data_IF_279266150682
#
_entry.id   IF_279266150682
#
_cell.length_a   1.000
_cell.length_b   1.000
_cell.length_c   1.000
_cell.angle_alpha   90.00
_cell.angle_beta   90.00
_cell.angle_gamma   90.00
#
_symmetry.space_group_name_H-M   'P 1'
#
loop_
_entity.id
_entity.type
_entity.pdbx_description
1 polymer ?
#
# COMPACT_ATOMS: atom_id res chain seq x y z
N UNK A 1 1.50 13.84 -14.67
CA UNK A 1 2.67 13.22 -14.97
C UNK A 1 3.00 12.97 -13.73
N UNK A 2 3.66 11.95 -13.42
CA UNK A 2 4.57 11.80 -12.09
C UNK A 2 5.40 12.51 -12.19
N UNK A 3 5.85 13.22 -10.87
CA UNK A 3 6.96 14.31 -10.68
C UNK A 3 7.99 13.16 -10.05
N UNK A 4 8.80 13.24 -10.98
CA UNK A 4 9.76 12.84 -10.73
C UNK A 4 11.32 13.42 -10.20
N UNK A 5 11.07 14.59 -9.60
CA UNK A 5 11.97 15.25 -8.71
C UNK A 5 12.17 14.60 -7.71
N UNK A 6 11.79 13.68 -6.44
CA UNK A 6 12.35 13.31 -5.58
C UNK A 6 12.77 11.68 -6.18
N UNK A 7 12.78 11.29 -7.16
CA UNK A 7 13.32 10.07 -7.21
C UNK A 7 14.82 10.08 -7.01
N UNK A 8 15.04 8.59 -6.29
CA UNK A 8 16.62 8.31 -5.97
C UNK A 8 16.37 7.03 -6.43
N UNK A 9 17.54 6.76 -7.30
CA UNK A 9 18.40 5.48 -7.67
C UNK A 9 19.44 4.68 -7.30
N UNK A 10 18.71 3.57 -6.99
CA UNK A 10 19.68 2.38 -5.81
C UNK A 10 21.08 2.22 -7.51
N UNK A 11 22.45 2.18 -6.81
CA UNK A 11 23.45 1.61 -7.68
C UNK A 11 23.74 0.93 -7.23
N UNK A 12 23.64 -0.11 -6.47
CA UNK A 12 23.84 -1.30 -5.33
C UNK A 12 22.86 -1.82 -4.64
N UNK A 13 23.15 -2.87 -4.15
CA UNK A 13 22.55 -3.61 -3.25
C UNK A 13 22.78 -2.69 -2.02
N UNK A 14 23.64 -2.45 -1.37
CA UNK A 14 24.44 -1.50 -0.46
C UNK A 14 23.78 -0.27 -0.53
N UNK A 15 23.84 0.58 -0.67
CA UNK A 15 22.62 2.14 -1.71
C UNK A 15 21.39 1.90 -1.66
N UNK A 16 21.03 0.56 -1.82
CA UNK A 16 19.50 0.11 -1.88
C UNK A 16 19.32 -0.08 -0.50
N UNK A 17 19.70 -0.35 0.32
CA UNK A 17 19.76 -0.36 1.77
C UNK A 17 19.48 1.15 2.49
N UNK A 18 21.28 1.64 2.01
CA UNK A 18 20.70 3.32 2.40
C UNK A 18 19.82 4.22 2.52
N UNK A 19 19.48 3.71 1.18
CA UNK A 19 17.96 4.56 0.81
C UNK A 19 16.64 3.97 1.41
N UNK A 20 16.68 2.47 1.64
CA UNK A 20 15.21 2.11 2.23
C UNK A 20 15.05 2.27 3.70
N UNK A 21 16.38 2.80 4.64
CA UNK A 21 16.07 2.75 5.61
C UNK A 21 16.97 3.99 6.18
N UNK A 22 16.87 5.05 5.25
CA UNK A 22 17.24 6.54 5.48
C UNK A 22 16.01 7.34 6.47
N UNK A 23 16.13 7.99 7.36
CA UNK A 23 15.91 9.02 7.86
C UNK A 23 15.10 8.15 8.89
N UNK A 24 15.58 6.76 9.65
CA UNK A 24 14.58 6.16 10.36
C UNK A 24 15.03 6.15 11.93
N UNK A 25 15.93 7.27 12.12
CA UNK A 25 16.74 7.25 13.59
C UNK A 25 15.86 8.31 14.17
N UNK A 26 15.07 7.94 15.42
CA UNK A 26 14.05 8.72 16.18
C UNK A 26 14.71 9.20 17.19
N UNK A 27 15.20 10.74 17.43
CA UNK A 27 15.83 11.27 18.32
C UNK A 27 15.13 11.60 19.74
N UNK A 28 13.47 11.28 19.52
CA UNK A 28 12.81 11.43 20.48
C UNK A 28 12.64 9.89 21.64
N UNK A 29 13.18 8.99 21.35
CA UNK A 29 12.73 7.64 21.60
C UNK A 29 14.74 7.27 21.66
N UNK A 30 15.17 7.66 20.97
CA UNK A 30 16.69 7.11 20.95
C UNK A 30 16.63 6.09 20.42
N UNK A 31 16.20 5.64 19.16
CA UNK A 31 15.90 4.49 18.40
C UNK A 31 15.40 4.82 17.04
N UNK A 32 15.85 3.42 16.04
CA UNK A 32 15.64 3.38 14.87
C UNK A 32 14.07 3.00 14.85
N UNK A 33 12.92 3.79 14.46
CA UNK A 33 11.93 3.92 13.42
C UNK A 33 11.36 4.74 12.85
N UNK A 34 11.04 3.96 11.70
CA UNK A 34 11.00 4.52 10.19
C UNK A 34 9.29 5.39 9.83
N UNK A 35 9.00 6.63 10.29
CA UNK A 35 7.66 7.54 9.67
C UNK A 35 7.21 7.12 8.26
N UNK A 36 7.89 5.99 7.24
CA UNK A 36 7.39 5.86 5.97
C UNK A 36 6.72 4.32 6.06
N UNK A 37 5.82 4.74 5.18
CA UNK A 37 5.13 3.40 4.64
C UNK A 37 5.43 3.31 3.25
N UNK A 38 5.41 1.83 2.53
CA UNK A 38 6.14 1.67 1.13
C UNK A 38 5.17 0.95 -0.07
N UNK A 39 5.23 1.49 -1.12
CA UNK A 39 4.53 0.30 -2.09
C UNK A 39 5.97 0.24 -3.13
N UNK A 40 5.98 -1.70 -3.62
CA UNK A 40 6.20 -1.60 -4.18
C UNK A 40 5.79 -2.32 -5.86
N UNK A 41 6.54 -1.69 -7.03
CA UNK A 41 5.19 -1.45 -8.57
C UNK A 41 6.90 -2.31 -9.37
N UNK A 42 6.50 -2.96 -10.04
CA UNK A 42 6.97 -3.82 -11.07
C UNK A 42 8.38 -2.91 -11.99
N UNK A 43 7.21 -1.92 -12.29
CA UNK A 43 7.46 -0.95 -13.17
C UNK A 43 7.47 0.85 -12.92
N UNK A 44 8.16 1.59 -13.06
CA UNK A 44 8.74 2.88 -12.37
C UNK A 44 7.40 4.15 -13.23
N UNK A 45 7.09 3.33 -14.24
CA UNK A 45 5.56 4.26 -14.98
C UNK A 45 4.67 3.84 -14.26
N UNK A 46 4.28 3.05 -13.47
CA UNK A 46 3.40 2.27 -12.65
C UNK A 46 2.78 3.91 -12.03
N UNK A 47 1.26 4.11 -12.25
CA UNK A 47 0.84 5.32 -11.19
C UNK A 47 0.01 4.76 -10.04
N UNK A 48 -0.33 5.42 -9.28
CA UNK A 48 -1.15 5.24 -8.13
C UNK A 48 -2.28 5.11 -8.20
N UNK A 49 -2.97 4.22 -9.11
CA UNK A 49 -4.41 4.15 -9.39
C UNK A 49 -4.98 2.91 -8.24
N UNK A 50 -5.94 2.97 -8.24
CA UNK A 50 -7.05 2.37 -7.13
C UNK A 50 -6.88 1.02 -8.11
N UNK A 51 -7.63 0.03 -7.56
CA UNK A 51 -8.32 -1.27 -8.76
C UNK A 51 -9.76 -0.56 -9.46
N UNK A 52 -10.50 0.22 -8.34
CA UNK A 52 -11.98 0.89 -8.46
C UNK A 52 -11.41 1.90 -10.40
N UNK A 53 -10.74 2.80 -9.64
CA UNK A 53 -10.38 3.77 -10.97
C UNK A 53 -10.17 2.84 -12.37
N UNK A 54 -9.28 1.63 -11.98
CA UNK A 54 -9.20 0.69 -13.40
C UNK A 54 -10.26 0.18 -13.90
N UNK A 55 -11.51 0.58 -13.24
CA UNK A 55 -12.75 -0.19 -14.14
C UNK A 55 -12.91 0.54 -15.32
N UNK A 56 -12.52 1.74 -15.06
CA UNK A 56 -13.25 2.85 -16.24
C UNK A 56 -14.53 3.03 -16.25
N UNK A 57 -15.00 4.07 -17.32
CA UNK A 57 -16.42 4.24 -17.38
C UNK A 57 -17.00 5.31 -16.05
N UNK A 58 -18.14 4.55 -15.45
CA UNK A 58 -18.96 5.56 -14.34
C UNK A 58 -18.35 4.76 -13.14
N UNK A 59 -17.31 4.26 -12.77
CA UNK A 59 -17.01 3.36 -11.76
C UNK A 59 -17.16 4.03 -10.25
N UNK A 60 -16.78 5.34 -10.18
CA UNK A 60 -17.79 5.94 -8.93
C UNK A 60 -18.78 6.06 -8.68
N UNK A 61 -19.76 5.29 -9.41
CA UNK A 61 -21.29 5.03 -9.24
C UNK A 61 -21.22 3.68 -8.79
N UNK A 62 -20.09 3.32 -9.26
CA UNK A 62 -20.08 1.28 -9.10
C UNK A 62 -20.09 0.88 -7.56
N UNK A 63 -18.89 1.89 -6.81
CA UNK A 63 -18.07 1.18 -6.07
C UNK A 63 -19.52 0.53 -4.24
N UNK A 64 -20.49 1.38 -4.56
CA UNK A 64 -21.35 1.31 -3.33
C UNK A 64 -22.15 -0.04 -3.58
N UNK A 65 -22.39 -0.06 -5.11
CA UNK A 65 -23.27 -1.22 -6.00
C UNK A 65 -22.11 -2.60 -5.32
N UNK A 66 -21.00 -2.54 -6.38
CA UNK A 66 -20.20 -3.81 -5.51
C UNK A 66 -19.76 -3.86 -4.48
N UNK A 67 -19.41 -3.08 -3.30
CA UNK A 67 -19.39 -3.34 -2.28
C UNK A 67 -20.65 -3.83 -1.16
N UNK A 68 -21.93 -3.30 -2.03
CA UNK A 68 -23.36 -3.80 -1.35
C UNK A 68 -23.56 -5.35 -2.01
N UNK A 69 -23.35 -5.39 -2.88
CA UNK A 69 -23.50 -7.63 -3.85
C UNK A 69 -22.32 -7.91 -3.25
N UNK A 70 -21.11 -7.67 -3.24
CA UNK A 70 -20.40 -8.21 -2.15
C UNK A 70 -20.97 -8.72 -0.62
N UNK A 71 -21.08 -7.45 -0.15
CA UNK A 71 -21.59 -8.14 1.37
C UNK A 71 -22.87 -9.11 1.29
N UNK A 72 -23.89 -8.94 0.63
CA UNK A 72 -24.93 -9.74 0.00
C UNK A 72 -24.41 -11.07 0.20
N UNK A 73 -23.41 -11.31 -0.58
CA UNK A 73 -22.97 -13.15 -1.15
C UNK A 73 -21.36 -13.30 -0.37
N UNK A 74 -20.94 -12.80 0.11
CA UNK A 74 -19.78 -13.10 1.06
C UNK A 74 -20.02 -13.75 2.79
N UNK A 75 -21.29 -13.59 3.02
CA UNK A 75 -22.08 -14.22 4.08
C UNK A 75 -21.69 -13.25 5.31
N UNK A 76 -22.06 -13.57 6.69
CA UNK A 76 -22.30 -13.61 7.87
C UNK A 76 -20.68 -14.01 8.36
N UNK A 77 -19.95 -15.33 8.13
CA UNK A 77 -18.77 -15.74 8.77
C UNK A 77 -17.36 -14.58 8.18
N UNK A 78 -17.82 -14.45 7.14
CA UNK A 78 -16.57 -12.93 6.67
C UNK A 78 -15.86 -12.30 7.09
N UNK A 79 -16.25 -11.85 7.87
CA UNK A 79 -16.36 -10.20 8.42
C UNK A 79 -16.64 -10.73 9.94
N UNK A 80 -15.41 -10.31 10.84
CA UNK A 80 -15.46 -10.35 12.52
C UNK A 80 -16.94 -9.12 12.80
N UNK A 81 -17.22 -8.24 12.33
CA UNK A 81 -17.81 -6.92 12.76
C UNK A 81 -18.35 -6.29 11.16
N UNK A 82 -19.91 -6.01 11.47
CA UNK A 82 -20.34 -5.19 10.16
C UNK A 82 -20.51 -3.75 10.13
N UNK A 83 -18.88 -3.37 9.89
CA UNK A 83 -18.79 -1.87 9.95
C UNK A 83 -18.23 -2.05 8.04
N UNK A 84 -18.33 -0.74 7.78
CA UNK A 84 -17.87 -0.65 6.27
C UNK A 84 -16.21 -0.41 5.58
N UNK A 85 -15.75 -0.46 6.72
CA UNK A 85 -14.14 -0.12 7.04
C UNK A 85 -13.45 -1.99 6.80
N UNK A 86 -14.01 -2.64 7.07
CA UNK A 86 -13.85 -4.00 7.56
C UNK A 86 -13.92 -4.78 6.08
N UNK A 87 -15.31 -4.36 5.72
CA UNK A 87 -16.43 -4.81 4.42
C UNK A 87 -14.75 -4.26 3.72
N UNK A 88 -14.77 -3.41 3.30
CA UNK A 88 -13.67 -2.77 2.69
C UNK A 88 -11.90 -3.63 2.43
N UNK A 89 -12.53 -3.89 3.60
CA UNK A 89 -10.45 -4.63 3.59
C UNK A 89 -10.27 -5.97 3.36
N UNK A 90 -11.80 -6.20 3.84
CA UNK A 90 -12.12 -7.79 2.81
C UNK A 90 -12.46 -8.16 1.67
N UNK A 91 -13.51 -7.46 0.94
CA UNK A 91 -13.56 -6.90 -0.70
C UNK A 91 -12.01 -6.63 -1.33
N UNK A 92 -11.00 -5.82 -0.59
CA UNK A 92 -9.77 -5.46 -1.16
C UNK A 92 -8.86 -6.67 -1.16
N UNK A 93 -9.28 -7.48 -0.04
CA UNK A 93 -8.19 -9.15 -0.14
C UNK A 93 -8.59 -10.09 -1.37
N UNK A 94 -9.94 -9.59 -1.27
CA UNK A 94 -10.71 -10.88 -2.10
C UNK A 94 -10.57 -10.31 -3.67
N UNK A 95 -10.01 -9.20 -3.91
CA UNK A 95 -9.62 -8.95 -5.27
C UNK A 95 -10.95 -8.25 -5.86
N UNK A 96 -12.28 -7.73 -5.30
CA UNK A 96 -12.97 -6.47 -5.41
C UNK A 96 -12.37 -5.24 -6.03
N UNK A 97 -12.68 -4.50 -7.10
CA UNK A 97 -12.39 -3.08 -6.87
C UNK A 97 -12.92 -2.00 -6.38
N UNK A 98 -11.78 -1.97 -5.59
CA UNK A 98 -11.98 -0.71 -4.33
C UNK A 98 -11.58 0.51 -4.18
N UNK A 99 -11.48 1.55 -3.77
CA UNK A 99 -11.26 2.80 -3.66
C UNK A 99 -9.50 2.53 -2.96
N UNK A 100 -8.96 1.58 -2.33
CA UNK A 100 -7.92 1.07 -1.39
C UNK A 100 -6.67 1.10 -2.15
N UNK A 101 -5.73 1.08 -1.89
CA UNK A 101 -4.24 0.79 -1.91
C UNK A 101 -3.35 0.22 -1.02
N UNK A 102 -2.70 -0.51 -1.27
CA UNK A 102 -2.17 -1.88 -0.45
C UNK A 102 -0.62 -1.05 -0.16
N UNK A 103 -0.33 -1.06 1.09
CA UNK A 103 0.88 -0.47 1.53
C UNK A 103 1.18 -1.04 2.54
N UNK A 104 3.04 -1.12 2.89
CA UNK A 104 3.26 -2.27 3.94
C UNK A 104 3.81 -1.74 4.75
N UNK A 105 4.36 -1.36 6.02
CA UNK A 105 5.37 -1.04 6.82
C UNK A 105 6.43 -1.48 6.69
N UNK A 106 7.00 -3.01 6.03
CA UNK A 106 8.39 -3.36 5.46
C UNK A 106 9.01 -2.68 4.22
N UNK A 107 10.07 -2.16 4.16
CA UNK A 107 10.49 -1.75 3.28
C UNK A 107 11.13 -3.22 2.51
N UNK A 108 10.99 -4.36 2.54
CA UNK A 108 11.75 -5.40 2.35
C UNK A 108 9.89 -6.69 1.75
N UNK A 109 9.30 -5.80 1.93
CA UNK A 109 8.03 -6.68 1.69
C UNK A 109 7.72 -5.80 0.17
N UNK A 110 7.77 -3.95 0.61
CA UNK A 110 7.86 -3.33 -1.09
C UNK A 110 8.91 -3.66 -2.21
N UNK A 111 9.99 -4.54 -1.50
CA UNK A 111 11.38 -5.07 -3.00
C UNK A 111 10.40 -6.12 -3.04
N UNK A 112 9.85 -7.22 -2.37
CA UNK A 112 9.12 -8.01 -3.06
C UNK A 112 8.23 -7.78 -3.75
N UNK A 113 7.35 -7.01 -4.02
CA UNK A 113 6.05 -5.93 -4.19
C UNK A 113 7.09 -5.74 -6.00
N UNK A 114 7.85 -5.13 -5.60
CA UNK A 114 8.88 -4.50 -7.17
C UNK A 114 9.24 -5.35 -7.73
N UNK A 115 9.54 -6.41 -7.43
CA UNK A 115 10.24 -7.52 -8.21
C UNK A 115 9.62 -8.38 -8.40
N UNK A 116 8.04 -8.54 -8.47
CA UNK A 116 7.47 -10.13 -8.62
C UNK A 116 7.04 -10.41 -9.66
N UNK A 117 6.78 -9.28 -10.64
CA UNK A 117 6.56 -9.50 -12.24
C UNK A 117 7.47 -9.98 -12.93
N UNK A 118 8.02 -11.18 -13.42
CA UNK A 118 9.48 -11.49 -13.95
C UNK A 118 9.01 -10.71 -15.28
N UNK A 119 7.59 -10.48 -15.79
CA UNK A 119 7.82 -10.03 -17.71
C UNK A 119 8.15 -8.86 -17.67
N UNK A 120 8.34 -8.24 -16.00
CA UNK A 120 9.03 -6.82 -16.00
C UNK A 120 10.21 -6.53 -15.67
N UNK A 121 11.27 -7.97 -15.53
CA UNK A 121 12.36 -7.81 -15.37
C UNK A 121 13.20 -6.76 -16.08
N UNK A 122 13.22 -6.62 -17.46
CA UNK A 122 13.73 -5.41 -18.42
C UNK A 122 13.84 -4.00 -18.10
N UNK A 123 12.43 -3.96 -17.28
CA UNK A 123 12.07 -2.26 -16.90
C UNK A 123 12.66 -2.30 -15.08
N UNK A 124 12.69 -0.97 -15.09
CA UNK A 124 12.78 -0.27 -13.95
C UNK A 124 11.90 -0.67 -12.89
N UNK A 125 12.01 -1.15 -11.69
CA UNK A 125 10.83 -0.76 -10.11
C UNK A 125 11.06 0.35 -10.02
N UNK A 126 9.87 0.62 -8.90
CA UNK A 126 9.73 1.52 -7.90
C UNK A 126 9.06 1.06 -6.58
N UNK A 127 10.07 1.89 -5.72
CA UNK A 127 9.10 1.77 -4.23
C UNK A 127 8.58 3.48 -3.95
N UNK A 128 7.40 3.51 -4.09
CA UNK A 128 7.08 4.44 -3.23
C UNK A 128 7.22 4.65 -1.96
N UNK A 129 7.94 5.74 -1.24
CA UNK A 129 8.10 6.13 0.23
C UNK A 129 7.20 6.71 0.79
N UNK A 130 6.33 6.99 1.59
CA UNK A 130 5.27 7.84 2.40
C UNK A 130 5.58 8.44 3.27
N UNK A 131 5.32 9.03 3.79
CA UNK A 131 5.94 9.96 5.92
C UNK A 131 4.31 10.11 5.68
N UNK A 132 3.92 8.79 6.65
CA UNK A 132 2.41 8.85 6.69
C UNK A 132 2.60 9.07 8.33
N UNK A 133 3.17 9.48 8.60
CA UNK A 133 3.02 10.96 10.30
C UNK A 133 2.64 12.23 9.43
N UNK A 134 3.71 12.75 8.68
CA UNK A 134 3.31 14.08 8.62
C UNK A 134 2.63 14.38 7.18
N UNK A 135 1.58 13.00 6.82
CA UNK A 135 0.41 13.11 5.96
C UNK A 135 -0.99 13.44 6.81
N UNK A 136 -0.60 13.89 8.25
CA UNK A 136 -1.53 13.42 9.26
C UNK A 136 -1.92 15.65 9.34
N UNK A 137 -0.99 16.21 8.52
CA UNK A 137 -0.92 17.74 8.39
C UNK A 137 -2.10 18.09 7.84
N UNK A 138 -2.20 17.58 6.93
CA UNK A 138 -3.21 17.17 6.09
C UNK A 138 -4.54 16.97 5.84
N UNK A 139 -4.74 16.44 7.05
CA UNK A 139 -6.59 15.73 7.57
C UNK A 139 -7.15 16.63 7.91
N UNK A 140 -8.74 16.57 8.40
CA UNK A 140 -9.66 17.44 8.91
C UNK A 140 -9.27 16.93 10.27
N UNK A 141 -9.74 18.52 11.38
CA UNK A 141 -9.45 18.22 12.61
C UNK A 141 -10.09 17.38 13.65
N UNK A 142 -10.79 16.98 13.01
CA UNK A 142 -11.38 15.30 14.08
C UNK A 142 -11.09 14.05 13.78
N UNK A 143 -10.33 14.27 12.33
CA UNK A 143 -9.20 13.15 12.29
C UNK A 143 -7.67 12.96 12.92
N UNK A 144 -7.33 14.32 12.90
CA UNK A 144 -5.98 14.40 13.77
C UNK A 144 -6.11 14.61 14.98
N UNK A 145 -7.49 14.95 15.66
CA UNK A 145 -7.61 14.72 16.86
C UNK A 145 -7.61 13.27 17.94
N UNK A 146 -8.57 12.28 16.86
CA UNK A 146 -9.01 11.34 17.51
C UNK A 146 -7.19 10.45 17.11
N UNK A 147 -6.52 10.42 16.35
CA UNK A 147 -5.46 9.64 16.55
C UNK A 147 -4.47 10.12 17.63
N UNK A 148 -4.46 11.82 17.48
CA UNK A 148 -3.84 11.93 18.85
C UNK A 148 -4.17 11.83 20.06
N UNK A 149 -5.69 11.57 20.46
CA UNK A 149 -5.99 10.68 21.78
C UNK A 149 -5.64 9.99 22.03
N UNK A 150 -5.88 8.80 20.68
CA UNK A 150 -5.47 7.30 20.87
C UNK A 150 -4.16 7.11 20.52
N UNK A 151 -3.33 7.93 20.34
CA UNK A 151 -2.23 7.76 20.59
C UNK A 151 -1.33 6.56 19.79
N UNK A 152 -2.18 7.08 18.35
CA UNK A 152 -1.76 5.80 16.99
C UNK A 152 -1.25 6.50 16.41
N UNK A 153 -0.11 5.39 15.60
CA UNK A 153 0.60 5.55 14.68
C UNK A 153 -0.21 6.08 13.02
N UNK A 154 -0.68 4.87 13.45
CA UNK A 154 -2.16 4.80 12.16
C UNK A 154 -3.93 4.88 12.53
N UNK A 155 -4.35 4.62 11.66
CA UNK A 155 -5.93 4.61 11.93
C UNK A 155 -6.19 2.72 12.06
N UNK A 156 -7.39 2.59 13.15
CA UNK A 156 -7.57 1.22 12.75
C UNK A 156 -9.08 1.37 12.51
N UNK A 157 -9.60 0.51 12.07
CA UNK A 157 -10.72 0.35 11.98
C UNK A 157 -11.95 1.25 12.58
N UNK A 158 -11.98 0.71 14.40
CA UNK A 158 -12.69 1.30 15.19
C UNK A 158 -12.58 2.72 15.34
N UNK A 159 -11.50 3.24 15.44
CA UNK A 159 -11.25 4.64 14.81
C UNK A 159 -11.87 5.43 13.87
N UNK A 160 -12.01 4.74 12.62
CA UNK A 160 -12.66 5.28 11.41
C UNK A 160 -14.10 5.37 11.29
N UNK A 161 -14.54 3.71 11.92
CA UNK A 161 -15.97 3.67 12.15
C UNK A 161 -16.87 5.23 13.47
N UNK A 162 -15.88 5.36 14.17
CA UNK A 162 -16.54 6.04 15.24
C UNK A 162 -16.46 7.62 14.45
N UNK A 163 -15.54 8.31 13.50
CA UNK A 163 -15.64 9.12 12.80
C UNK A 163 -16.84 8.91 11.48
N UNK A 164 -16.83 8.78 11.05
CA UNK A 164 -17.20 7.60 9.97
C UNK A 164 -17.44 6.77 9.33
N UNK A 165 -18.49 6.02 9.71
CA UNK A 165 -18.89 4.71 10.28
C UNK A 165 -19.76 4.33 8.51
N UNK A 166 -19.70 5.26 7.16
CA UNK A 166 -19.78 5.21 5.70
C UNK A 166 -18.82 6.11 5.33
N UNK A 167 -18.94 5.54 3.79
CA UNK A 167 -17.84 6.41 2.60
C UNK A 167 -18.14 7.61 2.44
N UNK A 168 -19.76 7.37 2.88
CA UNK A 168 -20.35 9.25 2.45
C UNK A 168 -20.32 10.02 3.59
N UNK A 169 -20.00 9.92 4.84
CA UNK A 169 -19.84 10.79 6.00
C UNK A 169 -18.00 10.81 5.84
N UNK A 170 -17.01 9.70 5.06
CA UNK A 170 -15.93 9.94 5.20
C UNK A 170 -15.33 10.85 3.97
N UNK A 171 -16.14 10.93 2.85
CA UNK A 171 -16.09 12.00 1.51
C UNK A 171 -16.34 13.69 2.17
N UNK A 172 -17.53 13.92 2.99
CA UNK A 172 -18.08 14.69 3.20
C UNK A 172 -16.95 15.36 4.26
N UNK A 173 -16.17 14.64 5.14
CA UNK A 173 -15.19 15.31 6.05
C UNK A 173 -14.37 16.64 5.38
N UNK A 174 -14.33 17.60 5.50
CA UNK A 174 -13.29 18.52 5.26
C UNK A 174 -12.26 19.00 6.10
N UNK A 175 -11.13 19.21 5.25
CA UNK A 175 -10.30 19.86 5.52
C UNK A 175 -9.55 21.07 4.60
N UNK A 176 -10.73 22.24 4.78
CA UNK A 176 -10.78 23.29 3.67
C UNK A 176 -11.35 22.84 2.79
N UNK A 177 -10.91 23.29 1.98
CA UNK A 177 -11.08 22.74 -0.15
C UNK A 177 -10.12 21.54 -0.27
N UNK A 178 -9.14 20.81 0.31
CA UNK A 178 -7.86 19.97 -0.54
C UNK A 178 -8.61 18.83 0.14
N UNK A 179 -8.45 18.14 -0.65
CA UNK A 179 -8.45 16.39 -0.73
C UNK A 179 -7.58 15.96 0.16
N UNK A 180 -7.48 15.14 1.30
CA UNK A 180 -7.04 14.52 2.11
C UNK A 180 -6.78 12.99 1.90
N UNK A 181 -5.74 11.91 2.52
CA UNK A 181 -5.48 11.06 2.79
C UNK A 181 -5.22 10.54 4.20
N UNK A 182 -6.16 8.79 3.92
CA UNK A 182 -5.93 8.38 5.60
C UNK A 182 -5.11 7.30 5.50
N UNK A 183 -4.20 6.86 6.26
CA UNK A 183 -3.95 5.28 6.53
C UNK A 183 -4.25 4.67 7.61
N UNK A 184 -4.82 3.46 7.58
CA UNK A 184 -5.19 2.41 8.20
C UNK A 184 -4.95 0.95 8.28
N UNK A 185 -4.67 0.33 9.35
CA UNK A 185 -4.66 -0.64 9.59
C UNK A 185 -5.68 -1.48 9.28
N UNK A 186 -5.78 -2.86 8.68
CA UNK A 186 -6.59 -3.65 8.26
C UNK A 186 -7.04 -5.02 9.55
N UNK A 187 -8.13 -5.26 9.93
CA UNK A 187 -8.03 -6.34 11.00
C UNK A 187 -7.18 -7.36 10.46
N UNK A 188 -6.66 -8.26 11.72
CA UNK A 188 -6.40 -9.53 11.10
C UNK A 188 -6.81 -10.56 10.42
N UNK A 189 -7.54 -10.03 9.31
CA UNK A 189 -8.81 -11.15 8.95
C UNK A 189 -7.87 -12.18 8.47
N UNK A 190 -6.70 -12.49 7.67
CA UNK A 190 -6.16 -13.52 7.09
C UNK A 190 -4.55 -13.39 7.12
N UNK A 191 -3.60 -14.85 7.05
CA UNK A 191 -2.35 -14.21 7.38
C UNK A 191 -1.53 -13.41 6.36
N UNK A 192 -2.10 -13.38 5.17
CA UNK A 192 -1.54 -12.46 4.02
C UNK A 192 -1.71 -11.10 4.44
N UNK A 193 -2.61 -10.41 4.97
CA UNK A 193 -2.41 -9.28 5.66
C UNK A 193 -1.00 -9.21 6.76
N UNK A 194 -1.17 -10.03 7.51
CA UNK A 194 0.00 -10.30 8.95
C UNK A 194 1.27 -10.31 7.93
N UNK A 195 1.44 -11.23 7.01
CA UNK A 195 2.97 -11.36 6.37
C UNK A 195 3.43 -10.46 5.60
N UNK A 196 2.15 -9.64 5.17
CA UNK A 196 2.83 -8.23 4.24
C UNK A 196 3.20 -7.05 4.83
N UNK A 197 2.51 -7.47 6.69
CA UNK A 197 3.10 -6.07 7.55
C UNK A 197 2.21 -5.23 6.59
N UNK A 198 0.88 -5.48 6.57
CA UNK A 198 0.12 -4.24 5.47
C UNK A 198 -0.66 -3.45 6.24
N UNK A 199 -0.72 -2.34 5.26
CA UNK A 199 -1.96 -1.06 5.77
C UNK A 199 -2.64 -0.36 4.39
N UNK A 200 -3.88 -0.11 4.45
CA UNK A 200 -4.29 0.59 3.51
C UNK A 200 -4.54 1.98 3.21
N UNK A 201 -4.36 2.75 2.26
CA UNK A 201 -4.54 4.16 1.87
C UNK A 201 -5.35 4.33 1.67
N UNK A 202 -6.31 5.07 2.24
CA UNK A 202 -7.77 5.78 1.04
C UNK A 202 -8.04 7.47 0.92
N UNK A 203 -8.13 7.89 -0.59
CA UNK A 203 -8.21 9.17 -0.36
C UNK A 203 -9.34 9.59 -0.46
N UNK A 204 -9.75 10.90 0.20
CA UNK A 204 -11.11 11.59 0.57
C UNK A 204 -12.33 11.34 -1.25
N UNK A 205 -11.37 11.44 -2.27
CA UNK A 205 -11.82 11.55 -3.53
C UNK A 205 -11.56 10.42 -4.60
N UNK A 206 -12.42 9.54 -4.58
CA UNK A 206 -12.59 8.13 -5.14
C UNK A 206 -12.25 8.43 -6.80
N UNK A 207 -12.47 9.84 -7.55
CA UNK A 207 -11.48 9.64 -8.85
C UNK A 207 -10.50 10.54 -8.75
N UNK A 208 -9.54 11.04 -7.92
CA UNK A 208 -8.00 11.39 -7.69
C UNK A 208 -7.42 9.93 -7.87
N UNK A 209 -6.06 10.13 -8.35
CA UNK A 209 -5.35 9.17 -8.16
C UNK A 209 -4.37 10.03 -7.04
N UNK A 210 -3.73 8.87 -6.22
CA UNK A 210 -2.93 9.49 -5.25
C UNK A 210 -1.44 10.15 -5.50
N UNK A 211 -1.20 9.41 -6.41
CA UNK A 211 0.34 10.33 -7.35
C UNK A 211 -0.05 11.84 -7.36
N UNK A 212 -0.95 11.68 -8.15
CA UNK A 212 -1.09 13.80 -8.46
C UNK A 212 -1.41 14.03 -7.12
N UNK A 213 -2.44 13.65 -6.49
CA UNK A 213 -2.58 14.38 -4.71
C UNK A 213 -0.90 14.74 -4.41
N UNK A 214 -0.06 13.53 -4.07
CA UNK A 214 1.49 13.59 -3.60
C UNK A 214 2.38 14.56 -4.68
N UNK A 215 2.26 14.52 -5.97
CA UNK A 215 2.84 15.66 -6.74
C UNK A 215 3.08 16.83 -6.39
N UNK A 216 1.57 17.53 -5.73
CA UNK A 216 1.67 18.79 -4.69
C UNK A 216 2.62 18.89 -3.61
N UNK A 217 2.54 17.77 -2.76
CA UNK A 217 3.68 17.92 -1.66
C UNK A 217 4.55 17.07 -1.41
N UNK A 218 5.62 17.96 -1.93
CA UNK A 218 6.88 17.12 -2.04
C UNK A 218 7.44 16.44 -1.11
N UNK A 219 7.74 17.22 0.30
CA UNK A 219 8.14 16.85 1.60
C UNK A 219 7.70 15.32 2.05
N UNK A 220 5.89 14.83 1.37
CA UNK A 220 5.62 13.45 1.97
C UNK A 220 6.27 12.87 1.35
N UNK A 221 6.84 12.55 0.22
CA UNK A 221 7.23 11.01 -0.14
C UNK A 221 8.28 11.48 -1.20
N UNK A 222 9.00 10.33 -1.09
CA UNK A 222 10.04 9.61 -2.21
C UNK A 222 9.95 8.75 -3.10
N UNK A 223 10.64 8.48 -3.98
CA UNK A 223 10.67 7.40 -4.85
C UNK A 223 11.69 6.75 -4.42
N UNK A 224 12.14 5.48 -4.93
CA UNK A 224 13.48 4.41 -4.79
C UNK A 224 13.20 4.03 -5.94
N UNK A 225 14.42 4.42 -6.94
CA UNK A 225 14.26 3.24 -8.60
C UNK A 225 14.98 2.16 -8.23
N UNK A 226 14.66 1.33 -8.91
CA UNK A 226 15.32 -0.09 -8.58
C UNK A 226 15.73 -0.48 -10.15
N UNK A 227 16.72 0.04 -10.61
CA UNK A 227 17.33 -0.76 -11.58
C UNK A 227 16.88 -2.12 -12.48
N UNK A 228 16.55 -2.47 -13.19
CA UNK A 228 16.05 -3.77 -14.03
C UNK A 228 17.40 -4.70 -13.91
N UNK A 229 18.49 -4.34 -13.99
CA UNK A 229 19.50 -4.78 -13.70
C UNK A 229 19.56 -5.37 -12.08
N UNK A 230 19.18 -4.76 -11.36
CA UNK A 230 19.52 -5.27 -9.83
C UNK A 230 18.23 -6.32 -9.17
N UNK A 231 17.52 -6.47 -10.69
CA UNK A 231 16.24 -7.14 -9.82
C UNK A 231 16.58 -8.79 -9.65
N UNK A 232 17.70 -9.37 -10.19
CA UNK A 232 17.53 -10.86 -10.13
C UNK A 232 18.31 -10.69 -8.77
N UNK A 233 19.56 -10.13 -8.61
CA UNK A 233 20.46 -10.16 -7.44
C UNK A 233 19.31 -9.59 -5.58
N UNK A 234 18.21 -8.44 -5.70
CA UNK A 234 17.20 -7.98 -5.00
C UNK A 234 16.23 -9.73 -4.91
N UNK A 235 15.73 -10.13 -5.90
CA UNK A 235 15.00 -11.70 -5.45
C UNK A 235 16.04 -12.59 -4.83
N UNK A 236 16.88 -12.78 -5.14
CA UNK A 236 17.79 -14.09 -4.69
C UNK A 236 17.90 -13.70 -3.29
N UNK A 237 18.41 -12.54 -2.79
CA UNK A 237 18.47 -11.95 -1.62
C UNK A 237 17.55 -12.20 -0.75
N UNK A 238 16.56 -11.70 -1.23
CA UNK A 238 15.60 -11.55 -0.61
C UNK A 238 14.94 -13.11 -0.27
N UNK A 239 14.98 -14.00 -0.85
CA UNK A 239 14.77 -15.26 -0.74
C UNK A 239 15.32 -15.69 0.64
N UNK A 240 16.81 -15.37 0.58
CA UNK A 240 17.49 -15.71 1.82
C UNK A 240 17.00 -15.28 3.21
N UNK A 241 15.86 -13.87 3.20
CA UNK A 241 16.01 -13.77 4.56
C UNK A 241 14.33 -14.07 4.51
N UNK A 242 13.96 -15.13 3.38
CA UNK A 242 12.53 -15.33 3.94
C UNK A 242 11.68 -14.88 3.35
N UNK A 243 11.96 -13.75 2.79
CA UNK A 243 10.53 -12.90 1.79
C UNK A 243 10.04 -13.12 0.45
N UNK A 244 9.68 -14.38 0.69
CA UNK A 244 9.36 -15.16 -0.38
C UNK A 244 7.39 -15.19 -0.69
N UNK A 245 7.03 -15.51 -2.26
CA UNK A 245 5.74 -16.04 -2.42
C UNK A 245 4.95 -16.28 -1.72
N UNK A 246 5.41 -17.69 -0.82
CA UNK A 246 4.81 -18.34 -0.02
C UNK A 246 4.56 -17.80 1.03
N UNK A 247 5.35 -17.32 1.44
CA UNK A 247 5.18 -16.53 2.84
C UNK A 247 4.31 -15.56 2.67
N UNK A 248 4.31 -14.39 1.51
CA UNK A 248 3.76 -13.20 1.04
C UNK A 248 1.94 -13.71 0.68
N UNK A 249 1.81 -14.67 0.53
CA UNK A 249 0.63 -15.50 0.10
C UNK A 249 0.85 -17.00 0.11
N UNK A 250 0.00 -17.15 1.79
CA UNK A 250 0.16 -18.38 2.37
C UNK A 250 -1.11 -19.22 1.09
N UNK A 251 -0.45 -20.63 0.99
CA UNK A 251 -1.00 -21.75 0.57
C UNK A 251 -0.95 -21.81 -0.54
N UNK A 252 -1.62 -22.96 -1.27
CA UNK A 252 -0.55 -23.77 -2.99
C UNK A 252 -0.39 -23.02 -3.87
N UNK A 253 -1.34 -21.65 -4.16
CA UNK A 253 -0.85 -20.62 -5.04
C UNK A 253 0.35 -19.70 -5.03
N UNK A 254 0.54 -19.26 -3.68
CA UNK A 254 1.90 -18.55 -3.06
C UNK A 254 2.74 -19.76 -3.34
N UNK A 255 3.11 -20.93 -2.37
CA UNK A 255 3.78 -21.89 -2.91
C UNK A 255 4.44 -22.44 -4.34
N UNK A 256 3.04 -22.51 -5.04
CA UNK A 256 3.28 -22.74 -6.56
C UNK A 256 3.75 -21.59 -7.52
N UNK A 257 3.61 -20.55 -7.25
CA UNK A 257 4.08 -19.19 -7.62
C UNK A 257 6.17 -18.95 -7.13
N UNK A 258 6.11 -19.67 -5.63
CA UNK A 258 7.86 -19.74 -5.20
C UNK A 258 8.19 -20.58 -6.13
N UNK A 259 7.46 -21.79 -6.43
CA UNK A 259 8.43 -23.17 -6.98
C UNK A 259 8.96 -23.21 -8.40
N UNK A 260 7.66 -21.98 -9.37
CA UNK A 260 8.01 -21.25 -10.14
C UNK A 260 9.01 -21.05 -10.53
N UNK A 261 8.89 -19.91 -10.04
CA UNK A 261 9.90 -18.39 -9.98
C UNK A 261 11.61 -19.30 -9.40
N UNK A 262 11.82 -19.92 -8.03
CA UNK A 262 12.93 -20.40 -7.71
C UNK A 262 13.77 -21.27 -8.64
N UNK A 263 13.10 -22.26 -9.18
CA UNK A 263 14.11 -23.09 -10.03
C UNK A 263 13.27 -22.79 -11.51
N UNK A 264 13.06 -21.80 -11.96
CA UNK A 264 13.01 -21.31 -13.53
C UNK A 264 14.24 -20.69 -13.56
N UNK A 265 14.90 -20.23 -14.56
CA UNK A 265 16.01 -19.69 -15.53
C UNK A 265 15.69 -18.28 -15.80
N UNK A 266 16.56 -17.17 -15.85
CA UNK A 266 16.79 -16.14 -16.51
C UNK A 266 15.39 -16.05 -17.84
N UNK A 267 15.54 -17.19 -18.29
CA UNK A 267 15.10 -17.08 -19.98
C UNK A 267 13.79 -17.60 -20.33
N UNK A 268 13.26 -18.42 -19.00
CA UNK A 268 12.02 -18.84 -19.05
C UNK A 268 10.53 -18.25 -18.79
N UNK A 269 10.52 -17.56 -19.60
CA UNK A 269 8.89 -16.23 -19.30
C UNK A 269 8.01 -17.03 -20.87
N UNK A 270 7.58 -18.00 -20.18
CA UNK A 270 5.99 -18.76 -21.42
C UNK A 270 4.90 -18.49 -19.95
#
# INVERSE_FOLDING_TARGET
MINTSNDKTADSWIHLQDLLFQDCYDPSIDRFRSSFVYRGLSDNSYELKTTLIRLGGSYYKMEKHLLRNFRKYAGPESVSKDLIWNWLSVAQHHGLPTRLLDWTFSPYVALHFATANREKFDQDGVIWCINYIKIREFMPKILQDEIEQEKSLGFTVEMLNKICPNLDEFENLKHGEDDFVIFFEPPSLDQRIINQFALFSVLSNSTLNLDTWLSQKKDLYYRIIIPAKMKWEIRDKLDQVNITERVMFPGLDGLGAWLRRWYGTKGTIE
#
